data_IF_540969205554
#
_entry.id   IF_540969205554
#
_cell.length_a   1.000
_cell.length_b   1.000
_cell.length_c   1.000
_cell.angle_alpha   90.00
_cell.angle_beta   90.00
_cell.angle_gamma   90.00
#
_symmetry.space_group_name_H-M   'P 1'
#
loop_
_entity.id
_entity.type
_entity.pdbx_description
1 polymer ?
#
# COMPACT_ATOMS: atom_id res chain seq x y z
N UNK A 1 -20.76 -35.46 -43.68
CA UNK A 1 -19.42 -35.28 -42.74
C UNK A 1 -19.94 -33.87 -42.54
N UNK A 2 -20.56 -33.88 -41.13
CA UNK A 2 -20.69 -32.41 -40.58
C UNK A 2 -19.47 -31.86 -39.29
N UNK A 3 -19.67 -30.87 -40.24
CA UNK A 3 -18.07 -30.37 -39.57
C UNK A 3 -18.26 -29.51 -38.10
N UNK A 4 -17.92 -30.28 -37.37
CA UNK A 4 -18.04 -29.17 -35.84
C UNK A 4 -17.08 -28.42 -36.07
N UNK A 5 -17.01 -27.25 -36.28
CA UNK A 5 -16.61 -26.20 -36.04
C UNK A 5 -16.78 -25.26 -34.44
N UNK A 6 -16.57 -26.38 -33.38
CA UNK A 6 -16.87 -25.42 -31.99
C UNK A 6 -15.74 -24.16 -31.93
N UNK A 7 -16.49 -23.23 -32.23
CA UNK A 7 -15.62 -21.73 -32.13
C UNK A 7 -15.48 -21.78 -30.97
N UNK A 8 -14.35 -22.17 -30.37
CA UNK A 8 -13.30 -21.38 -28.97
C UNK A 8 -13.91 -20.02 -29.15
N UNK A 9 -14.36 -19.89 -28.79
CA UNK A 9 -15.59 -18.30 -27.69
C UNK A 9 -13.24 -17.95 -27.01
N UNK A 10 -12.92 -17.30 -27.64
CA UNK A 10 -11.60 -16.38 -26.73
C UNK A 10 -12.05 -15.67 -25.99
N UNK A 11 -11.95 -16.18 -24.58
CA UNK A 11 -12.26 -15.26 -23.25
C UNK A 11 -11.70 -13.61 -24.00
N UNK A 12 -12.53 -12.63 -24.37
CA UNK A 12 -12.28 -11.63 -24.34
C UNK A 12 -11.44 -11.15 -23.28
N UNK A 13 -9.99 -10.51 -23.73
CA UNK A 13 -9.24 -10.21 -21.98
C UNK A 13 -10.18 -9.02 -21.70
N UNK A 14 -11.31 -8.58 -22.00
CA UNK A 14 -12.21 -7.43 -21.46
C UNK A 14 -12.96 -7.67 -20.81
N UNK A 15 -13.33 -8.95 -20.72
CA UNK A 15 -14.16 -9.50 -19.51
C UNK A 15 -14.09 -10.61 -19.22
N UNK A 16 -12.61 -10.86 -18.07
CA UNK A 16 -12.06 -12.57 -18.20
C UNK A 16 -13.11 -12.93 -16.82
N UNK A 17 -13.97 -12.64 -17.02
CA UNK A 17 -14.76 -13.32 -15.85
C UNK A 17 -14.71 -12.76 -14.11
N UNK A 18 -15.67 -12.40 -13.00
CA UNK A 18 -15.48 -12.05 -12.14
C UNK A 18 -14.64 -13.20 -10.83
N UNK A 19 -14.75 -14.00 -11.72
CA UNK A 19 -13.86 -15.29 -10.06
C UNK A 19 -12.24 -14.85 -10.81
N UNK A 20 -12.33 -14.58 -11.78
CA UNK A 20 -10.56 -14.47 -12.26
C UNK A 20 -10.18 -13.35 -11.82
N UNK A 21 -10.87 -12.25 -12.08
CA UNK A 21 -10.34 -10.92 -11.31
C UNK A 21 -10.34 -10.79 -9.75
N UNK A 22 -11.11 -11.48 -9.41
CA UNK A 22 -11.34 -11.83 -7.58
C UNK A 22 -9.78 -12.36 -7.39
N UNK A 23 -9.53 -13.60 -8.59
CA UNK A 23 -8.07 -14.59 -7.63
C UNK A 23 -6.93 -13.81 -7.97
N UNK A 24 -6.93 -12.66 -9.49
CA UNK A 24 -6.14 -11.57 -9.34
C UNK A 24 -5.93 -10.15 -8.50
N UNK A 25 -6.58 -9.87 -8.33
CA UNK A 25 -6.81 -8.71 -7.00
C UNK A 25 -6.52 -9.11 -5.89
N UNK A 26 -6.46 -10.81 -5.34
CA UNK A 26 -6.11 -10.98 -3.77
C UNK A 26 -4.80 -11.43 -3.88
N UNK A 27 -4.30 -11.27 -5.18
CA UNK A 27 -2.71 -11.51 -5.32
C UNK A 27 -1.88 -10.54 -5.25
N UNK A 28 -2.33 -9.48 -5.44
CA UNK A 28 -1.97 -7.84 -5.40
C UNK A 28 -1.55 -7.50 -4.23
N UNK A 29 0.04 -7.22 -4.48
CA UNK A 29 0.50 -7.04 -2.80
C UNK A 29 1.23 -5.72 -2.91
N UNK A 30 1.51 -5.26 -4.35
CA UNK A 30 1.03 -3.58 -4.04
C UNK A 30 0.65 -2.21 -4.49
N UNK A 31 0.08 -1.49 -3.69
CA UNK A 31 -1.05 -0.39 -3.74
C UNK A 31 -1.02 -0.17 -5.34
N UNK A 32 0.03 0.27 -5.47
CA UNK A 32 -0.38 0.95 -6.95
C UNK A 32 -0.62 0.03 -8.30
N UNK A 33 -0.78 -0.92 -7.74
CA UNK A 33 -0.67 -2.29 -8.90
C UNK A 33 -2.63 -2.76 -9.07
N UNK A 34 -3.02 -2.59 -7.07
CA UNK A 34 -4.50 -2.38 -7.07
C UNK A 34 -5.24 -1.23 -7.55
N UNK A 35 -4.33 -0.12 -7.48
CA UNK A 35 -5.03 1.65 -7.87
C UNK A 35 -5.05 0.61 -9.43
N UNK A 36 -4.09 0.66 -9.91
CA UNK A 36 -3.93 0.25 -11.97
C UNK A 36 -5.34 -0.68 -11.94
N UNK A 37 -5.50 -1.63 -11.70
CA UNK A 37 -6.41 -2.34 -11.63
C UNK A 37 -7.88 -2.13 -11.55
N UNK A 38 -8.03 -1.51 -10.56
CA UNK A 38 -9.76 -0.36 -10.33
C UNK A 38 -9.94 0.71 -11.13
N UNK A 39 -8.45 0.88 -12.07
CA UNK A 39 -8.60 2.40 -12.98
C UNK A 39 -9.16 1.48 -14.17
N UNK A 40 -8.99 0.21 -14.62
CA UNK A 40 -9.64 -0.53 -16.00
C UNK A 40 -10.88 -0.21 -16.45
N UNK A 41 -12.09 -0.79 -15.60
CA UNK A 41 -13.25 0.00 -15.95
C UNK A 41 -14.01 -0.28 -14.81
N UNK A 42 -15.47 -0.27 -15.03
CA UNK A 42 -16.61 -0.31 -14.02
C UNK A 42 -16.25 -1.53 -13.53
N UNK A 43 -16.60 -2.69 -14.13
CA UNK A 43 -16.69 -3.81 -13.71
C UNK A 43 -15.56 -4.54 -12.58
N UNK A 44 -14.10 -4.31 -13.24
CA UNK A 44 -13.11 -4.41 -12.17
C UNK A 44 -12.54 -3.50 -11.13
N UNK A 45 -13.46 -2.49 -10.99
CA UNK A 45 -13.56 -1.40 -9.87
C UNK A 45 -14.69 -2.34 -9.36
N UNK A 46 -15.36 -2.67 -9.46
CA UNK A 46 -16.39 -3.32 -8.68
C UNK A 46 -16.05 -4.74 -7.86
N UNK A 47 -14.98 -5.52 -8.48
CA UNK A 47 -14.80 -6.57 -8.23
C UNK A 47 -13.34 -6.53 -6.97
N UNK A 48 -12.49 -4.94 -7.35
CA UNK A 48 -11.65 -4.87 -6.62
C UNK A 48 -12.44 -4.17 -5.14
N UNK A 49 -13.67 -3.43 -5.25
CA UNK A 49 -13.69 -2.84 -4.14
C UNK A 49 -14.29 -3.94 -3.07
N UNK A 50 -14.78 -5.27 -3.49
CA UNK A 50 -15.39 -6.56 -2.64
C UNK A 50 -14.79 -7.15 -2.57
N UNK A 51 -13.42 -7.17 -3.15
CA UNK A 51 -11.84 -7.79 -2.66
C UNK A 51 -11.73 -7.22 -1.29
N UNK A 52 -11.39 -8.05 0.05
CA UNK A 52 -10.52 -7.74 0.57
C UNK A 52 -8.90 -7.91 0.58
N UNK A 53 -8.06 -6.57 -0.08
CA UNK A 53 -7.02 -6.89 -0.67
C UNK A 53 -6.40 -7.09 0.76
N UNK A 54 -4.84 -7.76 0.49
CA UNK A 54 -4.12 -8.09 1.42
C UNK A 54 -3.44 -6.35 1.91
N UNK A 55 -3.15 -6.43 3.39
CA UNK A 55 -2.77 -5.41 3.95
C UNK A 55 -1.74 -4.91 3.08
N UNK A 56 -1.76 -3.47 2.46
CA UNK A 56 -0.14 -3.06 1.68
C UNK A 56 1.08 -3.27 2.42
N UNK A 57 2.12 -3.79 2.15
CA UNK A 57 3.70 -3.78 2.89
C UNK A 57 3.49 -2.33 3.31
N UNK A 58 3.90 -2.20 5.02
CA UNK A 58 4.38 -1.30 5.02
C UNK A 58 5.06 -0.61 4.86
N UNK A 59 5.35 1.05 4.97
CA UNK A 59 6.55 1.78 5.08
C UNK A 59 7.46 1.52 6.45
N UNK A 60 8.27 0.98 6.60
CA UNK A 60 9.37 1.42 7.91
C UNK A 60 9.92 2.51 8.13
N UNK A 61 10.11 3.24 9.00
CA UNK A 61 10.13 4.56 9.67
C UNK A 61 12.50 3.73 10.04
N UNK A 62 13.13 4.22 9.42
CA UNK A 62 14.83 4.41 9.71
C UNK A 62 15.32 5.02 10.83
N UNK A 63 16.56 5.03 11.73
CA UNK A 63 16.70 5.57 12.38
C UNK A 63 17.08 7.15 11.86
N UNK A 64 16.08 7.83 12.74
CA UNK A 64 16.15 9.39 12.33
C UNK A 64 16.68 10.21 13.53
N UNK A 65 17.74 11.44 13.03
CA UNK A 65 17.56 12.60 14.02
C UNK A 65 16.41 13.23 14.59
N UNK A 66 16.10 13.18 15.95
CA UNK A 66 14.98 13.71 16.35
C UNK A 66 15.01 15.45 16.25
N UNK A 67 16.17 15.94 15.87
CA UNK A 67 16.23 17.75 15.92
C UNK A 67 15.90 17.94 14.21
N UNK A 68 16.12 17.23 13.36
CA UNK A 68 15.32 17.42 12.05
C UNK A 68 13.96 16.92 11.66
N UNK A 69 13.76 17.76 10.40
CA UNK A 69 11.88 17.43 10.30
C UNK A 69 12.11 16.20 8.85
N UNK A 70 13.21 15.70 8.87
CA UNK A 70 13.39 14.85 7.73
C UNK A 70 13.04 13.53 8.32
N UNK A 71 12.17 12.60 7.99
CA UNK A 71 12.25 11.35 8.18
C UNK A 71 12.39 10.01 6.80
N UNK A 72 13.02 9.22 7.11
CA UNK A 72 13.64 8.27 6.38
C UNK A 72 12.38 7.32 6.11
N UNK A 73 12.17 6.43 5.43
CA UNK A 73 11.38 5.48 5.33
C UNK A 73 11.80 4.56 4.43
N UNK A 74 11.74 3.20 4.53
CA UNK A 74 11.79 2.24 3.46
C UNK A 74 10.51 1.68 3.62
N UNK A 75 10.28 1.74 1.83
CA UNK A 75 9.59 0.79 0.85
C UNK A 75 9.97 -0.71 1.07
N UNK A 76 8.76 -1.17 2.00
CA UNK A 76 9.38 -3.05 1.67
C UNK A 76 9.16 -3.29 0.64
N UNK A 77 8.17 -2.99 -0.56
CA UNK A 77 7.57 -3.29 -2.11
C UNK A 77 8.49 -2.99 -3.05
N UNK A 78 8.90 -1.76 -2.92
CA UNK A 78 9.90 -0.95 -3.53
C UNK A 78 11.22 -1.61 -3.65
N UNK A 79 11.80 -1.68 -2.36
CA UNK A 79 13.20 -1.50 -1.73
C UNK A 79 13.69 -0.40 -1.83
N UNK A 80 12.77 0.95 -1.66
CA UNK A 80 13.27 2.27 -1.90
C UNK A 80 13.31 2.46 -0.18
N UNK A 81 13.84 4.16 -0.62
CA UNK A 81 14.07 5.07 0.35
C UNK A 81 13.30 5.98 0.17
N UNK A 82 12.24 6.27 0.85
CA UNK A 82 11.70 7.86 0.64
C UNK A 82 11.87 9.00 1.89
N UNK A 83 12.50 10.04 1.33
CA UNK A 83 12.11 11.34 2.31
C UNK A 83 11.36 12.14 3.11
N UNK A 84 10.39 11.80 3.62
CA UNK A 84 9.33 12.45 4.08
C UNK A 84 9.45 14.29 5.04
N UNK A 85 8.96 15.05 4.69
CA UNK A 85 9.42 16.11 5.58
C UNK A 85 8.39 16.71 6.37
N UNK A 86 8.44 15.81 7.88
CA UNK A 86 7.31 16.16 8.85
C UNK A 86 7.66 17.03 9.62
N UNK A 87 7.40 17.99 9.93
CA UNK A 87 8.17 19.36 10.88
C UNK A 87 7.20 18.71 11.98
N UNK A 88 6.11 18.50 12.04
CA UNK A 88 5.59 18.19 13.68
C UNK A 88 5.97 17.28 14.54
N UNK A 89 7.28 16.68 13.41
CA UNK A 89 7.51 15.57 14.51
C UNK A 89 9.24 16.06 15.15
N UNK A 90 9.62 17.04 14.82
CA UNK A 90 10.49 17.67 15.60
C UNK A 90 10.77 17.61 16.83
N UNK A 91 11.81 16.90 17.36
CA UNK A 91 11.74 16.93 19.12
C UNK A 91 10.72 15.80 19.43
N UNK A 92 10.46 15.35 18.89
CA UNK A 92 9.38 14.12 19.27
C UNK A 92 10.24 12.49 18.93
N UNK A 93 9.85 12.16 20.31
CA UNK A 93 9.81 10.83 20.41
C UNK A 93 8.94 9.81 19.55
N UNK A 94 9.24 8.98 18.67
CA UNK A 94 8.16 8.31 17.76
C UNK A 94 8.19 6.55 18.50
N UNK A 95 7.11 6.28 18.45
CA UNK A 95 7.38 4.71 19.51
C UNK A 95 6.30 4.17 18.04
N UNK A 96 6.69 2.74 17.84
CA UNK A 96 5.59 1.89 17.46
C UNK A 96 3.85 1.63 17.60
N UNK A 97 2.95 1.97 16.90
CA UNK A 97 1.81 1.27 17.81
C UNK A 97 0.97 0.10 16.80
N UNK A 98 -0.01 -0.35 17.18
CA UNK A 98 -0.56 -1.36 16.06
C UNK A 98 -1.46 -0.53 15.11
N UNK A 99 -1.08 -1.23 13.93
CA UNK A 99 -2.06 -1.53 12.77
C UNK A 99 -1.55 -0.07 12.24
N UNK A 100 -0.13 0.42 12.28
CA UNK A 100 0.34 1.36 11.47
C UNK A 100 0.21 2.74 12.10
N UNK A 101 -0.19 2.41 13.21
CA UNK A 101 -0.28 3.90 14.43
C UNK A 101 1.26 4.31 15.12
N UNK A 102 1.24 5.21 15.24
CA UNK A 102 2.71 6.01 15.71
C UNK A 102 2.29 6.72 16.87
N UNK A 103 3.35 6.38 18.20
CA UNK A 103 2.66 8.02 19.40
C UNK A 103 3.77 8.48 18.97
N UNK A 104 3.66 9.81 19.13
CA UNK A 104 4.38 11.15 19.38
C UNK A 104 4.77 11.33 20.49
N UNK A 105 5.61 11.41 21.55
CA UNK A 105 6.11 12.10 22.97
C UNK A 105 6.48 13.31 22.53
N UNK A 106 6.20 14.33 23.13
CA UNK A 106 6.87 15.53 23.75
C UNK A 106 8.10 15.51 24.15
N UNK A 107 9.39 15.34 23.46
CA UNK A 107 10.89 15.26 24.69
C UNK A 107 10.75 16.76 25.20
N UNK A 108 9.99 16.89 26.36
CA UNK A 108 10.20 17.95 27.04
C UNK A 108 11.61 18.39 27.41
N UNK A 109 12.22 19.72 27.85
CA UNK A 109 13.71 20.36 28.08
C UNK A 109 14.12 19.97 29.37
N UNK A 110 14.66 19.29 29.82
CA UNK A 110 15.40 18.84 30.70
C UNK A 110 15.81 20.13 31.68
N UNK A 111 15.08 20.63 32.14
CA UNK A 111 15.16 22.27 33.07
C UNK A 111 15.98 21.80 33.99
N UNK A 112 17.15 21.74 33.86
CA UNK A 112 18.60 21.84 34.98
C UNK A 112 18.02 23.18 35.69
N UNK A 113 17.16 22.73 36.98
CA UNK A 113 17.67 24.43 38.07
C UNK A 113 18.59 23.96 38.84
N UNK A 114 19.80 24.60 38.76
CA UNK A 114 21.08 24.77 39.59
C UNK A 114 20.49 25.71 41.26
#
# INVERSE_FOLDING_TARGET
MASGEECRRGVSWSDPGADLLDLIVKKLTRASDYLRFRCVCRSWRFVAKRANPRPHLPLLLLPYDPSTERRSVLSVSTKQIHTLCVPELVNKIILPASRGWLLLLDVAPVVFSC
#
